data_IF_458271190876
#
_entry.id   IF_458271190876
#
_cell.length_a   1.000
_cell.length_b   1.000
_cell.length_c   1.000
_cell.angle_alpha   90.00
_cell.angle_beta   90.00
_cell.angle_gamma   90.00
#
_symmetry.space_group_name_H-M   'P 1'
#
loop_
_entity.id
_entity.type
_entity.pdbx_description
1 polymer ?
#
# COMPACT_ATOMS: atom_id res chain seq x y z
N UNK A 1 -13.70 -5.13 -15.80
CA UNK A 1 -13.75 -3.82 -15.30
C UNK A 1 -14.49 -2.92 -14.44
N UNK A 2 -14.92 -2.13 -13.74
CA UNK A 2 -15.90 -1.11 -13.38
C UNK A 2 -16.62 -0.49 -14.85
N UNK A 3 -17.46 -0.47 -15.02
CA UNK A 3 -17.44 0.72 -16.25
C UNK A 3 -17.11 2.19 -16.03
N UNK A 4 -17.00 2.39 -14.67
CA UNK A 4 -16.57 3.78 -13.93
C UNK A 4 -15.28 4.34 -13.71
N UNK A 5 -14.28 3.30 -13.82
CA UNK A 5 -12.47 3.07 -13.36
C UNK A 5 -11.93 4.32 -14.08
N UNK A 6 -12.39 4.69 -15.03
CA UNK A 6 -11.96 6.06 -15.58
C UNK A 6 -11.86 7.56 -15.02
N UNK A 7 -13.00 7.20 -14.20
CA UNK A 7 -13.46 8.29 -13.16
C UNK A 7 -13.47 8.08 -11.80
N UNK A 8 -12.60 7.14 -11.57
CA UNK A 8 -12.99 6.31 -10.25
C UNK A 8 -13.11 7.89 -8.97
N UNK A 9 -12.23 8.55 -9.29
CA UNK A 9 -11.59 10.18 -7.87
C UNK A 9 -13.53 10.20 -7.87
N UNK A 10 -13.95 10.99 -9.07
CA UNK A 10 -15.07 11.98 -9.17
C UNK A 10 -16.22 11.04 -8.83
N UNK A 11 -16.41 10.20 -9.00
CA UNK A 11 -17.63 9.19 -8.52
C UNK A 11 -17.31 8.62 -7.28
N UNK A 12 -16.04 7.95 -6.60
CA UNK A 12 -16.34 8.56 -5.29
C UNK A 12 -16.58 9.25 -4.52
N UNK A 13 -16.12 10.82 -5.07
CA UNK A 13 -16.36 12.19 -4.19
C UNK A 13 -17.64 11.88 -4.09
N UNK A 14 -18.40 11.88 -5.26
CA UNK A 14 -20.20 12.30 -5.67
C UNK A 14 -20.84 11.33 -4.44
N UNK A 15 -20.38 9.28 -4.53
CA UNK A 15 -21.26 8.59 -3.61
C UNK A 15 -21.22 8.65 -2.24
N UNK A 16 -20.04 9.51 -1.80
CA UNK A 16 -19.61 9.73 -0.33
C UNK A 16 -20.12 11.18 0.48
N UNK A 17 -20.92 11.98 -1.07
CA UNK A 17 -21.56 13.59 -0.44
C UNK A 17 -20.60 14.55 -0.58
N UNK A 18 -19.73 14.73 -1.26
CA UNK A 18 -18.76 15.81 -1.65
C UNK A 18 -19.31 16.59 -2.73
N UNK A 19 -19.41 18.13 -2.25
CA UNK A 19 -20.24 19.04 -3.16
C UNK A 19 -19.65 18.95 -4.79
N UNK A 20 -21.07 19.08 -5.36
CA UNK A 20 -20.66 18.41 -7.32
C UNK A 20 -19.49 19.82 -7.55
N UNK A 21 -19.51 20.98 -7.26
CA UNK A 21 -18.58 21.78 -7.41
C UNK A 21 -17.08 21.92 -7.40
N UNK A 22 -16.72 20.03 -6.45
CA UNK A 22 -15.38 19.95 -5.87
C UNK A 22 -14.95 19.45 -6.86
N UNK A 23 -13.50 19.78 -7.57
CA UNK A 23 -12.74 19.28 -8.61
C UNK A 23 -12.43 17.20 -8.19
N UNK A 24 -11.75 16.66 -8.70
CA UNK A 24 -11.31 15.26 -8.69
C UNK A 24 -10.31 15.07 -9.49
N UNK A 25 -9.36 14.18 -9.21
CA UNK A 25 -8.02 14.12 -9.97
C UNK A 25 -7.91 12.67 -9.74
N UNK A 26 -8.18 11.55 -10.57
CA UNK A 26 -7.32 10.39 -10.47
C UNK A 26 -5.56 10.27 -10.53
N UNK A 27 -5.02 9.41 -10.02
CA UNK A 27 -3.38 9.72 -10.13
C UNK A 27 -3.30 8.28 -10.39
N UNK A 28 -2.17 7.91 -11.29
CA UNK A 28 -1.58 6.44 -11.34
C UNK A 28 -0.42 6.13 -11.39
N UNK A 29 -0.26 5.55 -9.89
CA UNK A 29 1.75 5.59 -10.27
C UNK A 29 1.75 4.28 -9.75
N UNK A 30 1.04 3.33 -10.04
CA UNK A 30 1.17 2.17 -9.69
C UNK A 30 0.84 1.72 -8.27
N UNK A 31 1.41 0.65 -7.58
CA UNK A 31 1.31 0.36 -6.24
C UNK A 31 1.97 1.80 -4.91
N UNK A 32 2.22 2.46 -6.11
CA UNK A 32 2.47 4.33 -5.00
C UNK A 32 1.36 5.17 -4.92
N UNK A 33 0.05 4.80 -5.83
CA UNK A 33 -0.90 5.66 -6.22
C UNK A 33 -1.58 6.37 -5.29
N UNK A 34 -2.14 5.81 -4.15
CA UNK A 34 -2.42 5.84 -2.36
C UNK A 34 -1.42 7.29 -1.80
N UNK A 35 -0.44 6.39 -2.01
CA UNK A 35 0.91 7.54 -1.72
C UNK A 35 0.82 9.00 -2.40
N UNK A 36 0.94 8.47 -3.54
CA UNK A 36 0.32 9.62 -4.34
C UNK A 36 -0.33 10.93 -4.04
N UNK A 37 -1.42 10.07 -3.80
CA UNK A 37 -2.45 10.96 -4.18
C UNK A 37 -2.92 11.87 -2.63
N UNK A 38 -1.81 11.42 -1.54
CA UNK A 38 -1.69 12.03 -0.14
C UNK A 38 -0.54 12.83 -0.56
N UNK A 39 0.85 12.56 -1.45
CA UNK A 39 1.26 13.83 -1.67
C UNK A 39 0.78 15.14 -2.61
N UNK A 40 0.04 14.63 -3.16
CA UNK A 40 -0.75 15.86 -3.99
C UNK A 40 -1.56 16.92 -3.42
N UNK A 41 -2.32 15.83 -1.96
CA UNK A 41 -3.05 16.78 -1.09
C UNK A 41 -2.24 17.69 -0.72
N UNK A 42 -0.90 17.14 -0.14
CA UNK A 42 0.10 17.80 0.79
C UNK A 42 -0.11 19.12 0.09
N UNK A 43 0.57 18.84 -1.16
CA UNK A 43 1.24 19.73 -2.18
C UNK A 43 0.10 20.77 -2.69
N UNK A 44 -1.10 20.37 -3.11
CA UNK A 44 -2.10 21.96 -2.83
C UNK A 44 -2.63 22.42 -1.64
N UNK A 45 -2.26 21.62 -0.39
CA UNK A 45 -2.41 22.22 0.81
C UNK A 45 -1.45 23.44 0.41
N UNK A 46 -0.12 22.87 0.82
CA UNK A 46 0.93 24.24 0.81
C UNK A 46 1.40 24.56 -0.06
N UNK A 47 0.63 25.04 -1.62
CA UNK A 47 0.17 25.62 -2.29
C UNK A 47 -1.12 27.19 -2.29
N UNK A 48 -1.19 26.76 -1.00
CA UNK A 48 -3.09 27.08 -1.10
C UNK A 48 -3.75 27.46 -1.85
N UNK A 49 -3.52 25.82 -2.46
CA UNK A 49 -4.86 25.76 -3.68
C UNK A 49 -5.93 24.95 -2.82
N UNK A 50 -6.04 24.56 -1.43
CA UNK A 50 -7.36 23.89 -1.09
C UNK A 50 -6.73 23.85 0.59
N UNK A 51 -8.10 24.11 1.38
CA UNK A 51 -8.01 23.77 2.78
C UNK A 51 -7.82 22.38 3.02
N UNK A 52 -8.42 22.01 2.60
CA UNK A 52 -8.89 20.33 2.86
C UNK A 52 -9.23 19.67 1.71
N UNK A 53 -8.67 18.44 1.39
CA UNK A 53 -8.77 17.21 0.56
C UNK A 53 -8.76 16.16 0.96
N UNK A 54 -10.03 15.29 0.17
CA UNK A 54 -9.94 13.72 0.57
C UNK A 54 -8.98 13.28 -0.15
N UNK A 55 -7.76 12.33 0.12
CA UNK A 55 -7.14 11.50 -0.37
C UNK A 55 -7.39 9.89 -0.47
N UNK A 56 -6.98 9.05 -1.20
CA UNK A 56 -7.33 7.66 -1.06
C UNK A 56 -6.42 7.33 -2.29
N UNK A 57 -7.02 5.67 -2.37
CA UNK A 57 -6.67 4.78 -3.61
C UNK A 57 -7.71 3.73 -3.03
N UNK A 58 -8.06 3.13 -4.34
CA UNK A 58 -8.69 2.17 -4.30
C UNK A 58 -8.60 0.78 -5.37
N UNK A 59 -8.45 -0.48 -5.11
CA UNK A 59 -8.02 -1.18 -6.06
C UNK A 59 -9.00 -2.79 -6.30
N UNK A 60 -9.80 -2.93 -7.15
CA UNK A 60 -10.16 -4.19 -6.99
C UNK A 60 -9.28 -5.06 -8.78
N UNK A 61 -8.80 -6.09 -7.64
CA UNK A 61 -7.69 -6.69 -9.16
C UNK A 61 -8.89 -8.11 -9.75
N UNK A 62 -9.92 -8.41 -8.77
CA UNK A 62 -10.64 -9.51 -9.08
C UNK A 62 -11.44 -9.19 -10.30
N UNK A 63 -11.74 -7.83 -10.59
CA UNK A 63 -12.36 -7.20 -11.50
C UNK A 63 -11.35 -6.37 -12.81
N UNK A 64 -10.10 -6.83 -12.72
CA UNK A 64 -9.19 -6.52 -13.87
C UNK A 64 -9.77 -7.45 -15.28
N UNK A 65 -10.64 -6.60 -16.59
CA UNK A 65 -10.65 -7.39 -17.37
C UNK A 65 -9.63 -7.81 -18.46
N UNK A 66 -9.92 -9.24 -18.58
CA UNK A 66 -9.21 -9.41 -20.32
C UNK A 66 -8.92 -8.43 -21.23
N UNK A 67 -8.13 -8.12 -21.89
CA UNK A 67 -8.11 -7.06 -22.88
C UNK A 67 -7.50 -7.41 -23.79
N UNK A 68 -7.80 -7.48 -25.34
CA UNK A 68 -7.18 -7.81 -26.45
C UNK A 68 -6.58 -6.61 -27.15
N UNK A 69 -5.37 -6.53 -26.81
CA UNK A 69 -4.66 -5.29 -27.56
C UNK A 69 -4.55 -4.78 -29.39
N UNK A 70 -4.54 -4.14 -29.55
CA UNK A 70 -4.15 -4.07 -31.00
C UNK A 70 -5.54 -4.26 -32.31
N UNK A 71 -6.99 -4.60 -31.82
CA UNK A 71 -7.49 -5.12 -32.44
C UNK A 71 -8.28 -3.89 -33.51
N UNK A 72 -8.35 -2.77 -32.48
CA UNK A 72 -9.07 -1.57 -32.99
C UNK A 72 -8.32 -1.10 -34.37
N UNK A 73 -7.23 -1.57 -34.89
CA UNK A 73 -6.78 -1.02 -35.98
C UNK A 73 -5.89 -2.18 -36.82
N UNK A 74 -5.98 -3.32 -35.99
CA UNK A 74 -5.03 -4.18 -36.88
C UNK A 74 -3.86 -4.53 -35.84
N UNK A 75 -3.56 -5.97 -35.48
CA UNK A 75 -2.65 -6.47 -34.41
C UNK A 75 -1.17 -6.66 -35.79
N UNK A 76 -0.36 -6.64 -35.26
CA UNK A 76 1.14 -7.16 -35.21
C UNK A 76 1.17 -8.41 -35.38
N UNK A 77 1.65 -8.91 -36.30
CA UNK A 77 2.40 -10.10 -35.43
C UNK A 77 3.75 -10.15 -34.83
N UNK A 78 3.78 -10.88 -33.37
CA UNK A 78 5.03 -11.00 -32.68
C UNK A 78 4.99 -9.83 -31.99
N UNK A 79 5.17 -9.55 -30.58
CA UNK A 79 5.13 -8.86 -29.40
C UNK A 79 5.96 -8.95 -28.49
N UNK A 80 6.59 -8.25 -27.77
CA UNK A 80 7.32 -8.39 -26.57
C UNK A 80 6.60 -8.59 -25.26
N UNK A 81 6.88 -9.60 -24.59
CA UNK A 81 6.22 -9.76 -23.24
C UNK A 81 7.13 -8.72 -22.41
N UNK A 82 6.45 -7.96 -21.40
CA UNK A 82 6.85 -7.11 -20.09
C UNK A 82 7.25 -8.15 -19.04
N UNK A 83 8.22 -7.84 -18.52
CA UNK A 83 9.03 -8.75 -17.19
C UNK A 83 7.65 -8.72 -16.38
N UNK A 84 7.34 -9.93 -15.50
CA UNK A 84 6.59 -9.93 -14.42
C UNK A 84 7.27 -9.63 -13.26
N UNK A 85 6.58 -8.71 -12.39
CA UNK A 85 7.44 -8.21 -11.09
C UNK A 85 7.94 -9.08 -10.28
N UNK A 86 7.32 -10.42 -10.20
CA UNK A 86 8.44 -11.35 -9.42
C UNK A 86 9.92 -11.99 -9.99
N UNK A 87 9.69 -11.26 -11.28
CA UNK A 87 11.09 -11.69 -11.80
C UNK A 87 12.25 -10.61 -11.34
N UNK A 88 11.28 -9.49 -11.14
CA UNK A 88 12.17 -8.28 -10.33
C UNK A 88 12.37 -8.53 -9.19
N UNK A 89 11.46 -9.35 -8.10
CA UNK A 89 11.97 -9.35 -7.09
C UNK A 89 13.00 -10.81 -6.75
N UNK A 90 12.98 -11.83 -7.81
CA UNK A 90 13.91 -12.89 -8.22
C UNK A 90 15.50 -11.95 -8.33
N UNK A 91 15.72 -11.32 -9.16
CA UNK A 91 16.72 -10.12 -9.56
C UNK A 91 17.39 -9.67 -8.33
N UNK A 92 16.48 -9.07 -7.58
CA UNK A 92 17.39 -8.46 -6.21
C UNK A 92 17.65 -9.34 -4.84
N UNK A 93 16.98 -10.30 -5.13
CA UNK A 93 17.24 -11.70 -4.18
C UNK A 93 19.25 -12.43 -5.19
N UNK A 94 19.28 -12.59 -5.98
CA UNK A 94 20.46 -12.48 -6.97
C UNK A 94 21.28 -11.98 -6.68
N UNK A 95 20.73 -10.43 -7.04
CA UNK A 95 21.74 -9.02 -6.51
C UNK A 95 22.38 -8.79 -5.07
N UNK A 96 21.64 -9.34 -4.03
CA UNK A 96 21.75 -9.16 -2.94
C UNK A 96 22.24 -9.94 -2.15
N UNK A 97 21.94 -11.53 -2.84
CA UNK A 97 22.32 -12.74 -1.93
C UNK A 97 21.27 -12.74 -1.07
N UNK A 98 20.03 -12.27 -1.12
CA UNK A 98 19.05 -13.14 -0.13
C UNK A 98 18.64 -13.95 -0.45
N UNK A 99 18.38 -14.76 0.46
CA UNK A 99 17.89 -16.16 0.74
C UNK A 99 16.67 -16.82 0.42
N UNK A 100 16.29 -18.21 0.46
CA UNK A 100 15.03 -18.63 0.02
C UNK A 100 13.82 -18.13 2.27
N UNK A 101 15.23 -18.76 2.88
CA UNK A 101 15.07 -19.21 3.69
C UNK A 101 15.20 -17.70 4.87
N UNK A 102 15.91 -16.40 4.22
CA UNK A 102 15.77 -15.17 4.56
C UNK A 102 14.18 -14.44 4.04
N UNK A 103 13.98 -15.01 3.19
CA UNK A 103 12.40 -14.68 2.18
C UNK A 103 11.26 -15.08 3.44
N UNK A 104 11.06 -16.53 3.73
CA UNK A 104 9.97 -17.36 4.45
C UNK A 104 10.36 -16.86 6.19
N UNK A 105 11.52 -16.62 6.16
CA UNK A 105 11.50 -15.81 7.60
C UNK A 105 10.97 -14.86 7.70
N UNK A 106 10.85 -13.45 7.07
CA UNK A 106 10.18 -12.58 7.11
C UNK A 106 8.53 -12.60 6.94
N UNK A 107 8.30 -13.71 5.84
CA UNK A 107 6.98 -13.39 5.49
C UNK A 107 6.54 -14.40 7.10
N UNK A 108 6.98 -15.41 7.79
CA UNK A 108 6.70 -16.14 8.93
C UNK A 108 6.07 -14.80 9.98
N UNK A 109 7.46 -13.80 10.20
CA UNK A 109 7.61 -12.74 10.59
C UNK A 109 6.47 -11.75 10.65
N UNK A 110 6.10 -11.67 9.49
CA UNK A 110 4.90 -10.90 8.85
C UNK A 110 3.43 -11.20 9.66
N UNK A 111 3.01 -12.85 9.34
CA UNK A 111 2.08 -13.67 9.87
C UNK A 111 2.08 -12.99 11.18
N UNK A 112 3.06 -13.42 11.56
CA UNK A 112 3.08 -13.38 13.25
C UNK A 112 2.35 -12.31 14.25
N UNK A 113 3.03 -10.87 13.51
CA UNK A 113 2.59 -9.80 13.83
C UNK A 113 1.10 -9.48 13.57
N UNK A 114 0.74 -9.58 12.65
CA UNK A 114 -0.85 -9.61 12.23
C UNK A 114 -1.36 -10.64 13.21
N UNK A 115 -1.15 -11.76 13.68
CA UNK A 115 -1.83 -12.41 14.45
C UNK A 115 -1.71 -11.77 16.08
N UNK A 116 -0.77 -10.98 16.00
CA UNK A 116 -1.23 -10.24 17.99
C UNK A 116 -1.94 -9.18 17.85
N UNK A 117 -2.46 -8.32 16.39
CA UNK A 117 -3.18 -7.52 16.46
C UNK A 117 -4.43 -8.29 16.86
N UNK A 118 -5.12 -7.76 17.68
CA UNK A 118 -6.39 -7.57 18.30
C UNK A 118 -7.33 -7.33 17.91
N UNK A 119 -8.19 -8.27 16.40
CA UNK A 119 -9.51 -7.44 16.15
C UNK A 119 -10.56 -7.98 16.82
N UNK A 120 -11.27 -6.76 17.07
CA UNK A 120 -12.54 -7.09 17.66
C UNK A 120 -13.56 -8.02 17.00
N UNK A 121 -14.56 -9.15 17.45
CA UNK A 121 -15.19 -9.95 16.66
C UNK A 121 -16.52 -8.79 16.28
N UNK A 122 -16.77 -9.08 14.95
CA UNK A 122 -17.50 -8.37 14.54
C UNK A 122 -18.87 -9.25 13.73
N UNK A 123 -19.67 -9.04 13.61
CA UNK A 123 -21.08 -9.59 13.03
C UNK A 123 -21.45 -9.28 11.68
N UNK A 124 -20.65 -8.70 10.92
CA UNK A 124 -21.06 -8.12 9.87
C UNK A 124 -19.54 -8.79 8.84
N UNK A 125 -19.90 -8.87 7.87
CA UNK A 125 -19.31 -9.82 6.61
C UNK A 125 -18.29 -8.81 6.33
N UNK A 126 -16.77 -9.12 5.69
CA UNK A 126 -16.01 -8.53 5.64
C UNK A 126 -15.08 -7.17 6.11
N UNK A 127 -15.50 -7.11 7.47
CA UNK A 127 -14.64 -6.15 8.66
C UNK A 127 -13.00 -6.84 9.29
N UNK A 128 -12.78 -8.18 8.31
CA UNK A 128 -11.45 -8.52 8.77
C UNK A 128 -10.76 -8.67 8.01
N UNK A 129 -9.37 -8.54 7.71
CA UNK A 129 -8.12 -8.70 6.26
C UNK A 129 -8.35 -10.84 6.57
N UNK A 130 -9.44 -10.57 5.19
CA UNK A 130 -9.05 -12.40 4.62
C UNK A 130 -7.95 -13.27 3.99
N UNK A 131 -7.15 -12.20 4.19
CA UNK A 131 -5.55 -12.84 2.96
C UNK A 131 -4.62 -13.31 4.12
N UNK A 132 -4.50 -12.94 5.53
CA UNK A 132 -3.71 -13.35 6.53
C UNK A 132 -4.03 -14.88 6.93
N UNK A 133 -3.02 -15.24 7.07
CA UNK A 133 -2.78 -16.80 7.73
C UNK A 133 -1.62 -17.29 9.13
N UNK A 134 -2.67 -17.10 9.97
CA UNK A 134 -2.48 -16.81 11.26
C UNK A 134 -1.33 -18.22 11.99
N UNK A 135 -2.10 -19.40 11.57
CA UNK A 135 -1.19 -20.76 11.10
C UNK A 135 -0.19 -20.79 10.29
N UNK A 136 0.37 -20.30 9.34
CA UNK A 136 1.66 -20.26 8.83
C UNK A 136 2.45 -20.68 9.66
N UNK A 137 3.31 -22.19 9.82
CA UNK A 137 5.05 -21.88 10.27
C UNK A 137 5.63 -22.07 8.72
N UNK A 138 7.15 -22.12 9.65
CA UNK A 138 8.17 -22.11 8.14
C UNK A 138 8.61 -23.29 7.98
N UNK A 139 7.92 -24.66 8.36
CA UNK A 139 7.90 -25.90 7.73
C UNK A 139 7.63 -25.47 6.62
N UNK A 140 5.97 -25.24 6.85
CA UNK A 140 5.06 -25.13 5.57
C UNK A 140 5.28 -24.37 4.56
N UNK A 141 6.46 -22.85 4.93
CA UNK A 141 6.52 -21.73 4.07
C UNK A 141 7.47 -22.73 3.21
N UNK A 142 8.80 -23.46 3.66
CA UNK A 142 9.78 -24.51 3.05
C UNK A 142 9.29 -25.18 1.90
N UNK A 143 8.01 -25.60 2.77
CA UNK A 143 7.32 -26.75 1.12
C UNK A 143 6.96 -26.16 0.08
N UNK A 144 6.70 -24.68 0.16
CA UNK A 144 5.89 -24.22 -0.86
C UNK A 144 6.99 -24.22 -2.32
N UNK A 145 6.31 -24.26 -3.44
CA UNK A 145 6.99 -24.32 -4.31
C UNK A 145 8.09 -22.52 -5.00
N UNK A 146 8.39 -22.73 -5.80
CA UNK A 146 8.77 -21.02 -6.44
C UNK A 146 8.41 -21.00 -7.72
N UNK A 147 7.91 -19.58 -7.71
CA UNK A 147 6.88 -19.21 -8.96
C UNK A 147 7.33 -18.44 -9.79
N UNK A 148 8.28 -17.98 -10.11
CA UNK A 148 9.12 -17.32 -11.09
C UNK A 148 10.48 -17.73 -11.65
N UNK A 149 11.11 -18.46 -10.98
CA UNK A 149 12.17 -18.87 -11.59
C UNK A 149 12.55 -20.69 -10.75
N UNK A 150 12.96 -21.57 -12.06
CA UNK A 150 13.48 -22.65 -11.16
C UNK A 150 14.39 -22.48 -10.14
N UNK A 151 14.23 -23.09 -8.92
CA UNK A 151 15.39 -22.80 -8.15
C UNK A 151 15.54 -21.14 -7.26
N UNK A 152 15.11 -20.67 -7.62
CA UNK A 152 14.38 -18.99 -7.60
C UNK A 152 14.00 -18.95 -5.39
N UNK A 153 14.01 -17.71 -5.42
CA UNK A 153 13.47 -17.28 -3.70
C UNK A 153 12.76 -16.87 -3.78
N UNK A 154 11.63 -16.69 -4.29
CA UNK A 154 9.85 -16.30 -4.51
C UNK A 154 8.53 -17.40 -4.42
N UNK A 155 7.87 -16.97 -3.68
CA UNK A 155 6.46 -18.13 -4.07
C UNK A 155 5.72 -17.45 -2.90
N UNK A 156 4.15 -18.19 -3.51
CA UNK A 156 3.01 -17.38 -2.90
C UNK A 156 3.03 -17.54 -1.46
N UNK A 157 4.01 -18.55 -0.40
CA UNK A 157 3.65 -17.88 0.54
C UNK A 157 4.61 -16.41 1.54
N UNK A 158 5.57 -16.12 0.67
CA UNK A 158 6.36 -14.82 0.90
C UNK A 158 6.48 -13.32 -0.20
N UNK A 159 5.31 -14.04 -0.61
CA UNK A 159 5.21 -12.64 -1.47
C UNK A 159 3.57 -12.15 -1.18
N UNK A 160 3.48 -11.10 -1.70
CA UNK A 160 2.10 -10.37 -0.91
C UNK A 160 1.06 -10.74 -2.27
N UNK A 161 -0.33 -11.35 -1.84
CA UNK A 161 -1.71 -11.91 -2.97
C UNK A 161 -1.98 -10.80 -3.61
N UNK A 162 -3.17 -10.76 -4.74
CA UNK A 162 -3.84 -10.45 -4.92
C UNK A 162 -4.87 -10.15 -4.78
N UNK A 163 -5.33 -9.11 -4.36
CA UNK A 163 -6.44 -8.33 -3.22
C UNK A 163 -7.20 -7.20 -3.68
N UNK A 164 -8.31 -7.10 -3.31
CA UNK A 164 -9.06 -6.03 -3.66
C UNK A 164 -9.42 -5.45 -1.82
N UNK A 165 -9.36 -3.70 -2.46
CA UNK A 165 -9.31 -3.07 -1.44
C UNK A 165 -9.60 -1.53 -1.42
N UNK A 166 -9.53 -0.37 -0.60
CA UNK A 166 -9.73 0.74 -0.87
C UNK A 166 -9.03 0.97 0.79
N UNK A 167 -8.50 2.45 0.53
CA UNK A 167 -8.45 3.56 1.93
C UNK A 167 -8.20 5.07 1.45
N UNK A 168 -8.72 5.49 2.73
CA UNK A 168 -9.04 7.15 2.34
C UNK A 168 -8.48 7.43 3.72
N UNK A 169 -7.75 8.97 3.80
CA UNK A 169 -7.86 10.02 4.42
C UNK A 169 -7.89 11.24 4.31
N UNK A 170 -8.28 12.16 5.35
CA UNK A 170 -8.41 13.36 4.64
C UNK A 170 -7.48 14.25 5.83
N UNK A 171 -6.98 15.18 4.42
CA UNK A 171 -5.86 16.42 4.63
C UNK A 171 -6.49 17.30 5.17
N UNK A 172 -5.78 18.37 6.00
CA UNK A 172 -6.58 19.63 6.25
C UNK A 172 -5.38 21.12 6.64
N UNK A 173 -5.54 21.60 6.10
CA UNK A 173 -4.59 22.46 6.61
C UNK A 173 -4.58 23.18 8.49
N UNK A 174 -3.58 23.55 8.71
CA UNK A 174 -3.40 23.95 10.22
C UNK A 174 -4.69 25.02 10.37
N UNK A 175 -4.99 26.40 9.64
CA UNK A 175 -6.37 27.13 9.55
C UNK A 175 -7.70 26.00 9.45
N UNK A 176 -7.45 25.15 8.76
CA UNK A 176 -8.35 24.74 8.28
C UNK A 176 -9.20 23.52 9.64
N UNK A 177 -7.61 23.11 10.24
CA UNK A 177 -8.24 22.33 11.08
C UNK A 177 -8.68 23.30 12.96
N UNK A 178 -8.49 24.61 13.19
CA UNK A 178 -8.76 25.92 13.70
C UNK A 178 -9.83 25.86 13.41
N UNK A 179 -10.73 26.36 11.94
CA UNK A 179 -11.43 26.98 11.87
C UNK A 179 -12.90 25.75 12.33
N UNK A 180 -12.47 24.63 11.84
CA UNK A 180 -13.56 23.46 11.58
C UNK A 180 -13.50 22.84 13.01
N UNK A 181 -12.35 22.90 14.33
CA UNK A 181 -12.23 22.85 15.18
C UNK A 181 -12.30 20.96 15.32
N UNK A 182 -11.21 20.78 14.17
CA UNK A 182 -10.52 19.33 14.21
C UNK A 182 -9.72 18.64 14.47
N UNK A 183 -9.64 17.53 14.83
CA UNK A 183 -8.83 16.91 15.98
C UNK A 183 -7.91 16.02 14.73
N UNK A 184 -6.53 16.22 14.72
CA UNK A 184 -5.52 16.03 13.83
C UNK A 184 -5.30 14.50 14.65
N UNK A 185 -5.21 12.88 13.28
CA UNK A 185 -4.37 12.18 14.19
C UNK A 185 -3.03 12.42 13.32
N UNK A 186 -2.70 12.57 13.33
CA UNK A 186 -0.95 12.78 12.47
C UNK A 186 -0.64 13.83 12.19
N UNK A 187 0.13 14.32 11.70
CA UNK A 187 1.35 15.63 11.17
C UNK A 187 1.78 15.20 9.99
N UNK A 188 1.60 15.04 8.61
CA UNK A 188 2.39 14.61 7.54
C UNK A 188 3.91 15.79 8.05
N UNK A 189 5.26 15.04 8.12
CA UNK A 189 6.63 15.73 8.15
C UNK A 189 7.13 15.76 7.01
N UNK A 190 7.59 15.10 5.86
CA UNK A 190 8.11 15.11 4.88
C UNK A 190 7.85 13.78 4.17
N UNK A 191 8.11 13.68 2.96
CA UNK A 191 7.37 12.59 1.49
C UNK A 191 8.79 12.64 0.95
N UNK A 192 9.04 11.53 0.21
CA UNK A 192 9.98 10.92 -1.36
C UNK A 192 9.32 10.22 -1.58
N UNK A 193 9.61 10.51 -3.39
CA UNK A 193 9.74 9.64 -4.51
C UNK A 193 11.10 9.28 -4.68
N UNK A 194 11.21 8.08 -5.10
CA UNK A 194 12.71 7.80 -5.81
C UNK A 194 12.43 6.82 -7.14
N UNK A 195 13.35 7.06 -8.61
CA UNK A 195 13.63 6.43 -8.92
C UNK A 195 14.71 5.24 -9.21
N UNK A 196 14.29 4.12 -10.14
CA UNK A 196 15.37 3.04 -10.15
C UNK A 196 14.89 2.39 -11.51
N UNK A 197 16.06 1.26 -11.33
CA UNK A 197 15.89 0.14 -13.11
C UNK A 197 14.28 -0.42 -12.81
N UNK A 198 14.05 -0.47 -14.07
CA UNK A 198 12.57 -1.56 -13.88
C UNK A 198 12.88 -3.18 -13.50
N UNK A 199 13.94 -3.41 -13.96
CA UNK A 199 14.15 -4.69 -13.38
C UNK A 199 14.43 -5.48 -12.35
N UNK A 200 14.80 -4.33 -11.17
CA UNK A 200 14.80 -4.51 -9.87
C UNK A 200 13.99 -3.43 -9.22
N UNK A 201 12.74 -3.42 -9.87
CA UNK A 201 12.22 -2.21 -9.24
C UNK A 201 11.95 -2.17 -7.76
N UNK A 202 11.45 -3.15 -6.59
CA UNK A 202 11.61 -3.07 -5.42
C UNK A 202 12.59 -2.08 -4.71
N UNK A 203 13.47 -2.24 -5.71
CA UNK A 203 14.75 -1.55 -4.25
C UNK A 203 14.63 -0.14 -4.74
N UNK A 204 13.36 0.81 -5.50
CA UNK A 204 12.82 1.97 -5.10
C UNK A 204 12.50 2.82 -4.04
N UNK A 205 12.40 1.78 -3.17
CA UNK A 205 11.49 2.17 -1.32
C UNK A 205 12.80 2.07 -0.55
N UNK A 206 13.67 1.57 -0.73
CA UNK A 206 15.34 1.92 0.10
C UNK A 206 15.89 2.98 0.02
N UNK A 207 15.93 3.69 -1.10
CA UNK A 207 16.34 5.22 -0.77
C UNK A 207 15.25 6.07 -0.42
N UNK A 208 13.94 5.57 -1.00
CA UNK A 208 13.23 6.49 -0.29
C UNK A 208 12.62 6.36 1.11
N UNK A 209 13.14 5.85 1.61
CA UNK A 209 12.81 5.41 3.05
C UNK A 209 14.21 5.68 4.05
N UNK A 210 15.33 5.66 3.42
CA UNK A 210 16.46 6.36 3.89
C UNK A 210 16.38 8.10 3.97
N UNK A 211 15.70 8.37 2.63
CA UNK A 211 15.14 10.24 2.64
C UNK A 211 14.30 10.53 3.66
N UNK A 212 13.72 9.79 4.15
CA UNK A 212 12.23 10.05 5.07
C UNK A 212 13.31 9.89 6.40
N UNK A 213 13.73 8.67 7.01
CA UNK A 213 14.69 8.61 7.71
C UNK A 213 15.87 9.38 8.23
N UNK A 214 16.67 9.68 7.15
CA UNK A 214 17.34 10.89 7.67
C UNK A 214 16.93 12.08 8.18
N UNK A 215 15.88 12.38 7.72
CA UNK A 215 15.01 14.05 8.37
C UNK A 215 14.72 13.85 9.43
N UNK A 216 14.42 12.14 9.89
CA UNK A 216 12.91 12.09 11.18
C UNK A 216 13.60 11.30 12.63
N UNK A 217 14.48 10.46 11.45
CA UNK A 217 15.60 9.84 13.02
C UNK A 217 14.81 8.96 13.59
N UNK A 218 14.49 8.25 12.21
CA UNK A 218 13.42 6.91 12.41
C UNK A 218 14.25 5.99 12.70
N UNK A 219 13.68 4.91 13.64
CA UNK A 219 14.50 3.51 14.39
C UNK A 219 13.98 2.42 13.46
N UNK A 220 15.17 2.10 12.60
CA UNK A 220 15.06 0.89 11.40
C UNK A 220 14.62 0.21 11.83
N UNK A 221 14.47 -0.33 12.96
CA UNK A 221 13.90 -1.48 13.09
C UNK A 221 12.24 -2.02 13.26
N UNK A 222 12.01 -0.65 13.85
CA UNK A 222 10.15 -0.40 14.11
C UNK A 222 10.10 0.04 12.41
N UNK A 223 9.79 -1.19 11.99
CA UNK A 223 8.26 -1.62 10.71
C UNK A 223 7.66 -2.42 10.77
N UNK A 224 6.48 -2.16 10.02
CA UNK A 224 5.54 -2.90 10.07
C UNK A 224 4.92 -3.68 11.52
N UNK A 225 5.00 -2.70 12.44
CA UNK A 225 4.91 -3.41 13.50
C UNK A 225 3.79 -4.53 13.56
N UNK A 226 2.80 -4.31 13.08
CA UNK A 226 1.11 -4.63 12.74
C UNK A 226 1.06 -6.09 11.66
N UNK A 227 2.31 -6.26 11.04
CA UNK A 227 2.08 -6.79 9.39
C UNK A 227 2.12 -6.12 8.53
N UNK A 228 2.57 -6.49 7.29
CA UNK A 228 3.13 -5.73 6.13
C UNK A 228 2.26 -6.83 5.06
N UNK A 229 2.51 -6.01 3.44
CA UNK A 229 1.38 -6.72 2.81
C UNK A 229 1.44 -8.46 2.07
N UNK A 230 2.38 -9.16 2.96
CA UNK A 230 2.59 -10.77 2.55
C UNK A 230 1.39 -10.70 3.55
N UNK A 231 1.29 -10.70 4.80
CA UNK A 231 0.07 -10.78 5.57
C UNK A 231 -1.31 -10.48 5.02
N UNK A 232 -1.03 -9.02 5.07
CA UNK A 232 -2.92 -8.33 4.42
C UNK A 232 -2.91 -7.78 3.35
N UNK A 233 -2.13 -8.55 2.24
CA UNK A 233 -2.48 -8.34 0.70
C UNK A 233 -1.70 -6.98 0.36
N UNK A 234 -1.99 -7.20 -1.16
CA UNK A 234 -1.75 -5.47 -1.65
C UNK A 234 -2.60 -5.30 -2.43
N UNK A 235 -3.38 -4.56 -2.72
CA UNK A 235 -4.52 -3.99 -3.55
C UNK A 235 -3.88 -2.71 -3.97
N UNK A 236 -2.85 -2.98 -5.51
CA UNK A 236 -2.06 -1.81 -5.85
C UNK A 236 -2.54 -0.59 -5.96
N UNK A 237 -3.60 -0.03 -6.54
CA UNK A 237 -3.96 1.00 -6.29
C UNK A 237 -4.28 1.88 -4.62
N UNK A 238 -4.65 1.04 -3.88
CA UNK A 238 -5.25 1.73 -2.54
C UNK A 238 -4.41 0.99 -1.73
N UNK A 239 -3.00 0.66 -1.32
CA UNK A 239 -2.12 0.06 -0.99
C UNK A 239 -1.17 1.07 0.24
N UNK A 240 -1.03 2.21 -0.59
CA UNK A 240 -0.23 3.65 -0.01
C UNK A 240 -1.59 4.37 0.94
N UNK A 241 -2.46 4.49 0.48
CA UNK A 241 -3.71 5.34 1.27
C UNK A 241 -4.15 4.22 2.82
N UNK A 242 -4.19 2.70 1.86
CA UNK A 242 -4.12 1.66 3.52
C UNK A 242 -3.27 1.62 4.53
N UNK A 243 -1.82 1.77 4.26
CA UNK A 243 -0.61 2.06 4.76
C UNK A 243 -0.84 3.12 5.79
N UNK A 244 -0.93 3.90 5.51
CA UNK A 244 -1.27 5.59 5.63
C UNK A 244 -2.42 5.21 6.45
N UNK A 245 -3.25 4.85 6.89
CA UNK A 245 -4.87 4.84 7.65
C UNK A 245 -4.12 4.18 8.38
N UNK A 246 -3.82 2.78 7.77
CA UNK A 246 -3.20 2.18 9.14
C UNK A 246 -2.53 2.67 10.43
N UNK A 247 -1.05 3.43 9.90
CA UNK A 247 0.05 3.58 10.52
C UNK A 247 -0.55 4.94 11.47
N UNK A 248 -1.62 5.86 10.65
CA UNK A 248 -2.27 6.72 11.62
C UNK A 248 -2.94 6.74 13.31
N UNK A 249 -3.65 5.32 12.70
CA UNK A 249 -4.43 4.68 13.94
C UNK A 249 -3.41 3.87 14.53
N UNK A 250 -2.31 3.38 14.16
CA UNK A 250 -1.45 2.48 15.21
C UNK A 250 -0.91 4.15 15.73
N UNK A 251 -0.50 4.94 15.55
CA UNK A 251 0.83 5.49 15.97
C UNK A 251 -0.39 6.46 17.12
N UNK A 252 -1.75 6.52 16.72
CA UNK A 252 -3.03 7.14 17.86
C UNK A 252 -2.63 6.24 18.84
N UNK A 253 -3.24 4.85 18.51
CA UNK A 253 -3.18 3.97 19.61
C UNK A 253 -2.22 3.48 20.64
N UNK A 254 -0.62 3.57 20.18
CA UNK A 254 0.79 3.82 20.99
C UNK A 254 0.62 4.89 21.69
N UNK A 255 0.31 6.50 21.31
CA UNK A 255 0.04 7.52 22.35
C UNK A 255 -0.60 7.18 23.28
N UNK A 256 -1.74 6.54 23.29
CA UNK A 256 -3.14 6.55 23.58
C UNK A 256 -2.38 5.27 25.07
N UNK A 257 -2.04 4.26 24.46
CA UNK A 257 -1.12 3.38 25.23
C UNK A 257 -0.26 3.70 26.06
N UNK A 258 0.98 4.69 25.99
CA UNK A 258 2.27 5.10 26.82
C UNK A 258 1.16 6.18 27.90
N UNK A 259 0.36 7.26 27.48
CA UNK A 259 -1.01 7.35 28.40
C UNK A 259 -1.26 6.89 29.58
N UNK A 260 -1.51 5.98 29.06
CA UNK A 260 -2.65 5.11 30.01
C UNK A 260 -1.80 4.59 30.95
N UNK A 261 -0.15 3.95 30.84
CA UNK A 261 1.09 3.57 31.38
C UNK A 261 1.56 4.49 32.40
N UNK A 262 0.96 5.32 32.41
CA UNK A 262 1.80 6.53 32.89
C UNK A 262 0.83 7.17 34.19
N UNK A 263 -0.45 6.57 34.21
CA UNK A 263 -1.35 7.40 35.05
C UNK A 263 -1.51 5.92 36.12
#
# INVERSE_FOLDING_TARGET
SSRDAAYLARHVGLRVGVPIPTPALTVNRLCGSGFQSIVNGCQEISLNDSEVVLCGGTESMSQTPFAVRNVRFGTKLGGDLQTPMGVTAENLAAKYNITREECDRYAFKTQQRWKAVKVKKSKQSLERDEHPRPETTLEQLGKLPTVFKKDGTVTAGNASGVSDGAGAVILASEDAVKKHNLTPLARIVSYHAAGCDPNIMGIAFAPQYLSVEKVLGLDPEKTNVNGGAIALGHPLGASGSRITSHLVHELRYQVDSLAAQRK
#
